data_IF_438497907997
#
_entry.id   IF_438497907997
#
_cell.length_a   1.000
_cell.length_b   1.000
_cell.length_c   1.000
_cell.angle_alpha   90.00
_cell.angle_beta   90.00
_cell.angle_gamma   90.00
#
_symmetry.space_group_name_H-M   'P 1'
#
loop_
_entity.id
_entity.type
_entity.pdbx_description
1 polymer ?
#
# COMPACT_ATOMS: atom_id res chain seq x y z
N UNK A 1 10.36 45.51 15.71
CA UNK A 1 11.38 46.18 14.98
C UNK A 1 12.21 44.92 14.72
N UNK A 2 12.22 44.26 15.06
CA UNK A 2 13.49 42.63 14.62
C UNK A 2 12.84 41.74 14.14
N UNK A 3 11.83 41.70 13.78
CA UNK A 3 11.30 40.64 12.80
C UNK A 3 11.19 41.03 11.44
N UNK A 4 11.59 41.91 11.18
CA UNK A 4 11.47 42.27 9.72
C UNK A 4 13.14 42.01 8.97
N UNK A 5 14.15 42.29 10.14
CA UNK A 5 15.51 42.21 10.21
C UNK A 5 15.90 40.62 9.92
N UNK A 6 15.08 39.81 10.72
CA UNK A 6 15.04 38.65 10.35
C UNK A 6 14.99 38.02 9.30
N UNK A 7 13.16 38.30 9.06
CA UNK A 7 12.85 37.42 7.64
C UNK A 7 13.89 38.09 5.96
N UNK A 8 14.51 39.08 6.49
CA UNK A 8 15.43 40.05 5.32
C UNK A 8 16.38 39.46 5.08
N UNK A 9 17.18 38.88 6.40
CA UNK A 9 18.15 37.58 5.89
C UNK A 9 18.14 36.16 6.05
N UNK A 10 17.03 36.12 6.23
CA UNK A 10 16.40 34.19 5.25
C UNK A 10 16.05 34.58 4.27
N UNK A 11 15.39 35.64 3.45
CA UNK A 11 15.28 35.80 2.38
C UNK A 11 16.10 36.42 1.27
N UNK A 12 17.25 36.84 1.88
CA UNK A 12 18.71 37.52 1.21
C UNK A 12 19.65 36.44 0.64
N UNK A 13 19.84 35.73 1.67
CA UNK A 13 20.40 34.78 1.76
C UNK A 13 20.55 33.53 1.09
N UNK A 14 21.01 33.27 -0.32
CA UNK A 14 20.45 32.16 -1.72
C UNK A 14 20.99 31.05 -0.39
N UNK A 15 21.88 30.66 0.63
CA UNK A 15 22.05 29.55 1.05
C UNK A 15 20.59 29.25 1.57
N UNK A 16 19.92 30.27 2.90
CA UNK A 16 18.92 30.02 3.40
C UNK A 16 17.46 29.94 2.59
N UNK A 17 17.50 30.18 1.39
CA UNK A 17 16.42 30.15 0.69
C UNK A 17 16.41 28.40 0.05
N UNK A 18 17.90 28.12 -0.02
CA UNK A 18 17.70 26.63 -0.34
C UNK A 18 17.31 25.73 0.41
N UNK A 19 18.51 26.11 1.63
CA UNK A 19 17.51 24.68 2.63
C UNK A 19 16.25 25.47 3.28
N UNK A 20 15.54 26.21 2.87
CA UNK A 20 14.26 26.35 3.40
C UNK A 20 13.47 25.69 2.28
N UNK A 21 13.87 25.53 1.16
CA UNK A 21 13.08 24.57 -0.20
C UNK A 21 13.04 23.47 0.02
N UNK A 22 14.64 22.69 0.65
CA UNK A 22 14.83 21.08 0.99
C UNK A 22 14.03 20.89 2.16
N UNK A 23 14.13 21.97 3.24
CA UNK A 23 13.53 21.67 4.21
C UNK A 23 11.71 21.38 4.28
N UNK A 24 10.82 22.51 3.17
CA UNK A 24 9.55 22.34 2.63
C UNK A 24 8.92 20.89 1.69
N UNK A 25 10.84 20.49 0.84
CA UNK A 25 10.32 19.46 -0.01
C UNK A 25 10.24 18.29 1.02
N UNK A 26 11.46 18.17 2.16
CA UNK A 26 11.31 17.13 2.88
C UNK A 26 10.11 16.67 3.63
N UNK A 27 9.73 17.82 4.06
CA UNK A 27 8.34 18.03 4.86
C UNK A 27 7.05 17.36 3.63
N UNK A 28 7.13 17.91 2.94
CA UNK A 28 6.30 17.47 1.98
C UNK A 28 6.01 15.82 1.44
N UNK A 29 7.79 15.23 1.18
CA UNK A 29 7.80 13.68 0.96
C UNK A 29 7.16 12.93 2.81
N UNK A 30 7.88 13.43 3.43
CA UNK A 30 7.07 12.97 4.57
C UNK A 30 5.56 13.34 4.95
N UNK A 31 4.75 13.73 4.90
CA UNK A 31 3.87 14.05 4.67
C UNK A 31 2.84 13.26 3.39
N UNK A 32 3.23 13.34 2.58
CA UNK A 32 2.39 12.90 1.58
C UNK A 32 2.87 11.14 1.16
N UNK A 33 3.78 9.95 2.43
CA UNK A 33 4.35 8.93 2.34
C UNK A 33 4.03 8.40 1.23
N UNK A 34 5.58 8.38 0.44
CA UNK A 34 5.55 7.30 -0.24
C UNK A 34 5.19 6.23 -0.51
N UNK A 35 3.92 5.94 -0.78
CA UNK A 35 3.40 4.86 -0.73
C UNK A 35 4.11 4.16 -1.85
N UNK A 36 4.58 2.56 -2.26
CA UNK A 36 4.67 2.64 -3.73
C UNK A 36 3.63 2.66 -4.38
N UNK A 37 3.90 3.08 -5.59
CA UNK A 37 2.47 2.78 -6.20
C UNK A 37 2.20 0.86 -5.91
N UNK A 38 1.77 0.70 -5.30
CA UNK A 38 0.63 -0.64 -5.32
C UNK A 38 -0.31 -0.59 -6.53
N UNK A 39 0.53 -1.42 -7.49
CA UNK A 39 -0.15 -1.61 -9.02
C UNK A 39 -0.36 -3.14 -8.37
N UNK A 40 -1.24 -3.42 -7.69
CA UNK A 40 -2.43 -4.20 -8.09
C UNK A 40 -3.59 -3.83 -8.86
N UNK A 41 -3.11 -4.40 -10.19
CA UNK A 41 -4.08 -4.25 -11.24
C UNK A 41 -5.49 -4.44 -10.48
N UNK A 42 -6.48 -3.41 -10.99
CA UNK A 42 -7.86 -3.60 -10.06
C UNK A 42 -8.11 -5.80 -10.75
N UNK A 43 -7.47 -6.38 -10.25
CA UNK A 43 -8.15 -8.16 -9.75
C UNK A 43 -9.49 -7.69 -9.57
N UNK A 44 -10.27 -7.88 -10.63
CA UNK A 44 -12.16 -8.16 -10.44
C UNK A 44 -12.38 -8.40 -9.25
N UNK A 45 -12.38 -7.59 -8.33
CA UNK A 45 -12.89 -7.70 -6.48
C UNK A 45 -14.19 -8.99 -6.71
N UNK A 46 -13.96 -10.20 -6.83
CA UNK A 46 -14.56 -11.23 -6.66
C UNK A 46 -15.56 -11.17 -5.71
N UNK A 47 -16.66 -11.41 -5.54
CA UNK A 47 -17.31 -10.78 -4.49
C UNK A 47 -17.21 -11.84 -3.20
N UNK A 48 -17.30 -11.10 -2.23
CA UNK A 48 -16.87 -11.29 -0.64
C UNK A 48 -17.39 -12.67 -0.74
N UNK A 49 -16.85 -13.85 -0.65
CA UNK A 49 -17.18 -15.26 -0.31
C UNK A 49 -18.23 -15.53 0.98
N UNK A 50 -19.23 -15.90 0.99
CA UNK A 50 -20.05 -16.18 2.27
C UNK A 50 -19.22 -17.16 3.16
N UNK A 51 -19.19 -17.38 4.63
CA UNK A 51 -18.19 -17.54 5.67
C UNK A 51 -19.38 -19.10 5.48
N UNK A 52 -18.15 -19.65 4.91
CA UNK A 52 -19.15 -21.41 4.77
C UNK A 52 -17.66 -22.42 5.18
N UNK A 53 -17.98 -23.68 5.79
CA UNK A 53 -17.11 -24.96 5.98
C UNK A 53 -16.85 -25.30 4.63
N UNK A 54 -15.43 -25.38 4.43
CA UNK A 54 -14.65 -26.63 3.44
C UNK A 54 -14.82 -27.96 4.14
N UNK A 55 -14.57 -28.65 3.22
CA UNK A 55 -14.26 -30.35 3.07
C UNK A 55 -12.75 -29.71 2.21
N UNK A 56 -11.94 -30.91 2.42
CA UNK A 56 -10.57 -30.87 2.11
C UNK A 56 -10.38 -30.88 0.90
N UNK A 57 -11.58 -31.89 0.37
CA UNK A 57 -11.93 -32.04 -1.26
C UNK A 57 -12.66 -30.57 -1.95
N UNK A 58 -13.58 -29.57 -1.22
CA UNK A 58 -14.09 -28.72 -1.74
C UNK A 58 -12.89 -27.82 -1.65
N UNK A 59 -11.82 -27.45 -0.80
CA UNK A 59 -10.98 -26.71 -0.78
C UNK A 59 -10.17 -26.84 -1.86
N UNK A 60 -9.43 -27.78 -2.53
CA UNK A 60 -8.71 -28.06 -3.24
C UNK A 60 -9.29 -27.37 -5.10
N UNK A 61 -10.33 -26.84 -4.77
CA UNK A 61 -10.73 -26.54 -6.02
C UNK A 61 -10.51 -24.71 -6.55
N UNK A 62 -9.86 -24.37 -4.88
CA UNK A 62 -9.58 -23.18 -4.93
C UNK A 62 -8.26 -22.49 -4.88
N UNK A 63 -7.48 -23.14 -5.73
CA UNK A 63 -6.29 -23.38 -6.40
C UNK A 63 -5.50 -22.28 -7.09
N UNK A 64 -6.67 -21.57 -7.43
CA UNK A 64 -5.79 -20.09 -8.05
C UNK A 64 -5.82 -21.08 -10.35
N UNK A 65 -5.98 -21.75 -10.25
CA UNK A 65 -5.68 -22.59 -11.65
C UNK A 65 -6.98 -23.47 -12.27
N UNK A 66 -7.65 -23.98 -11.19
CA UNK A 66 -9.43 -24.50 -11.34
C UNK A 66 -10.46 -23.20 -11.64
N UNK A 67 -10.48 -22.52 -10.36
CA UNK A 67 -10.68 -21.66 -10.39
C UNK A 67 -9.55 -20.26 -9.72
N UNK A 68 -10.51 -19.07 -10.47
CA UNK A 68 -9.58 -17.47 -10.07
C UNK A 68 -9.22 -17.17 -8.90
N UNK A 69 -10.54 -17.73 -8.00
CA UNK A 69 -10.25 -17.34 -6.40
C UNK A 69 -9.17 -18.79 -5.64
N UNK A 70 -8.46 -18.24 -4.69
CA UNK A 70 -6.73 -18.94 -4.60
C UNK A 70 -7.80 -18.43 -2.53
N UNK A 71 -7.83 -20.34 -2.37
CA UNK A 71 -8.41 -20.30 -0.31
C UNK A 71 -7.45 -21.37 0.50
N UNK A 72 -6.98 -20.72 1.29
CA UNK A 72 -6.06 -21.49 2.24
C UNK A 72 -6.73 -21.60 3.32
N UNK A 73 -5.94 -22.78 4.08
CA UNK A 73 -6.47 -23.01 5.87
C UNK A 73 -5.54 -23.23 6.46
N UNK A 74 -5.42 -22.42 7.88
CA UNK A 74 -4.56 -22.24 8.39
C UNK A 74 -5.50 -22.99 9.88
N UNK A 75 -4.60 -23.32 10.74
CA UNK A 75 -4.91 -24.20 12.03
C UNK A 75 -6.39 -24.26 11.96
N UNK A 76 -7.17 -24.71 10.94
CA UNK A 76 -8.86 -25.17 10.49
C UNK A 76 -9.72 -24.12 10.19
N UNK A 77 -8.89 -22.90 10.06
CA UNK A 77 -9.65 -21.62 9.50
C UNK A 77 -9.38 -21.31 8.05
N UNK A 78 -10.00 -21.13 7.00
CA UNK A 78 -10.48 -20.91 5.63
C UNK A 78 -10.27 -19.53 5.60
N UNK A 79 -8.87 -18.77 4.51
CA UNK A 79 -8.75 -17.61 4.63
C UNK A 79 -9.05 -17.65 2.80
N UNK A 80 -9.18 -16.36 2.50
CA UNK A 80 -9.19 -15.90 0.98
C UNK A 80 -7.97 -15.38 0.54
N UNK A 81 -7.18 -15.69 0.02
CA UNK A 81 -5.17 -15.17 -0.45
C UNK A 81 -5.33 -15.03 -1.77
N UNK A 82 -6.30 -14.77 -2.68
CA UNK A 82 -6.41 -14.36 -3.65
C UNK A 82 -5.92 -12.76 -4.44
N UNK A 83 -5.38 -12.04 -3.26
CA UNK A 83 -5.13 -10.51 -3.57
C UNK A 83 -3.46 -11.60 -3.08
N UNK A 84 -3.20 -12.34 -2.88
CA UNK A 84 -1.54 -12.76 -2.58
C UNK A 84 -1.66 -13.80 -3.82
N UNK A 85 -2.03 -13.74 -5.17
CA UNK A 85 -1.95 -14.84 -6.18
C UNK A 85 -0.55 -14.86 -6.49
N UNK A 86 0.11 -13.30 -6.38
CA UNK A 86 1.74 -13.38 -6.79
C UNK A 86 2.44 -14.73 -5.89
N UNK A 87 1.94 -14.72 -4.41
CA UNK A 87 3.03 -15.53 -3.65
C UNK A 87 2.40 -17.04 -3.67
N UNK A 88 0.85 -16.84 -4.31
CA UNK A 88 -0.07 -18.51 -3.68
C UNK A 88 -0.19 -19.40 -4.58
N UNK A 89 -0.49 -18.95 -5.87
CA UNK A 89 -0.54 -18.74 -7.42
C UNK A 89 0.10 -19.93 -8.03
N UNK A 90 -0.15 -20.02 -8.82
CA UNK A 90 0.76 -20.45 -10.00
C UNK A 90 1.21 -19.38 -10.95
#
# INVERSE_FOLDING_TARGET
MSEEGILHEIFTSPLNICLLCLCLYLLYKILRGDRPPESEEPEERLPKMKRRDFTLAQLKEYDGTQNPRILMAINGKVFDVTRGKKFYGP
#
